data_IF_960041634662
#
_entry.id   IF_960041634662
#
_cell.length_a   1.000
_cell.length_b   1.000
_cell.length_c   1.000
_cell.angle_alpha   90.00
_cell.angle_beta   90.00
_cell.angle_gamma   90.00
#
_symmetry.space_group_name_H-M   'P 1'
#
loop_
_entity.id
_entity.type
_entity.pdbx_description
1 polymer ?
#
# COMPACT_ATOMS: atom_id res chain seq x y z
N UNK A 1 -18.85 -33.12 -15.89
CA UNK A 1 -18.18 -31.75 -15.95
C UNK A 1 -19.32 -30.90 -16.34
N UNK A 2 -20.76 -31.20 -16.25
CA UNK A 2 -21.94 -30.24 -16.36
C UNK A 2 -22.26 -30.26 -15.09
N UNK A 3 -21.83 -31.08 -14.23
CA UNK A 3 -22.22 -30.47 -12.95
C UNK A 3 -21.42 -29.65 -12.09
N UNK A 4 -20.58 -29.47 -12.34
CA UNK A 4 -19.02 -28.91 -11.90
C UNK A 4 -19.84 -27.16 -12.48
N UNK A 5 -20.19 -27.04 -13.65
CA UNK A 5 -20.99 -25.77 -14.22
C UNK A 5 -22.11 -25.46 -13.34
N UNK A 6 -22.91 -26.43 -13.02
CA UNK A 6 -24.54 -26.11 -12.39
C UNK A 6 -24.02 -26.29 -10.84
N UNK A 7 -22.50 -26.73 -10.37
CA UNK A 7 -22.62 -26.12 -8.25
C UNK A 7 -21.73 -24.98 -8.50
N UNK A 8 -20.79 -24.52 -9.53
CA UNK A 8 -20.61 -23.28 -9.74
C UNK A 8 -22.01 -22.17 -10.06
N UNK A 9 -22.28 -22.30 -11.04
CA UNK A 9 -23.72 -21.27 -10.88
C UNK A 9 -24.83 -21.36 -9.98
N UNK A 10 -24.45 -22.08 -8.45
CA UNK A 10 -25.69 -22.13 -8.27
C UNK A 10 -24.73 -21.44 -6.60
N UNK A 11 -23.34 -21.63 -6.62
CA UNK A 11 -22.48 -21.00 -5.57
C UNK A 11 -22.38 -19.40 -5.87
N UNK A 12 -22.50 -19.03 -7.19
CA UNK A 12 -22.64 -17.85 -7.92
C UNK A 12 -24.14 -16.87 -7.61
N UNK A 13 -25.30 -17.78 -8.24
CA UNK A 13 -26.58 -17.12 -7.06
C UNK A 13 -26.83 -17.10 -5.83
N UNK A 14 -26.18 -18.27 -5.28
CA UNK A 14 -26.16 -17.81 -3.71
C UNK A 14 -25.15 -16.57 -3.19
N UNK A 15 -24.67 -15.99 -4.04
CA UNK A 15 -23.47 -15.31 -3.86
C UNK A 15 -24.24 -13.80 -3.94
N UNK A 16 -24.80 -13.84 -5.20
CA UNK A 16 -25.96 -12.57 -5.27
C UNK A 16 -27.16 -12.76 -4.01
N UNK A 17 -27.29 -13.17 -3.54
CA UNK A 17 -28.38 -13.18 -2.70
C UNK A 17 -28.26 -12.31 -1.36
N UNK A 18 -26.90 -12.57 -1.34
CA UNK A 18 -26.66 -11.81 -0.15
C UNK A 18 -26.67 -9.96 -0.07
N UNK A 19 -26.66 -9.58 -1.42
CA UNK A 19 -26.58 -8.11 -2.21
C UNK A 19 -25.42 -7.19 -1.64
N UNK A 20 -24.41 -8.35 -0.72
CA UNK A 20 -22.99 -8.15 -1.17
C UNK A 20 -22.35 -8.18 -2.67
N UNK A 21 -21.77 -7.43 -2.97
CA UNK A 21 -21.24 -7.62 -4.44
C UNK A 21 -19.70 -8.48 -3.84
N UNK A 22 -19.69 -9.53 -3.93
CA UNK A 22 -18.95 -11.07 -3.45
C UNK A 22 -18.19 -10.92 -4.61
N UNK A 23 -18.01 -10.61 -5.85
CA UNK A 23 -17.50 -10.88 -6.89
C UNK A 23 -16.22 -9.25 -6.62
N UNK A 24 -16.92 -8.13 -6.24
CA UNK A 24 -16.39 -6.55 -6.24
C UNK A 24 -15.49 -6.31 -4.99
N UNK A 25 -16.19 -7.17 -4.13
CA UNK A 25 -15.13 -7.21 -2.69
C UNK A 25 -14.72 -8.76 -2.42
N UNK A 26 -14.99 -9.95 -2.59
CA UNK A 26 -14.56 -10.70 -2.87
C UNK A 26 -13.01 -11.06 -3.08
N UNK A 27 -13.17 -9.96 -4.34
CA UNK A 27 -11.78 -10.87 -5.64
C UNK A 27 -10.07 -10.27 -5.12
N UNK A 28 -10.30 -9.18 -3.80
CA UNK A 28 -9.22 -8.51 -3.10
C UNK A 28 -8.67 -9.23 -2.33
N UNK A 29 -9.47 -10.54 -1.90
CA UNK A 29 -8.67 -11.51 -0.74
C UNK A 29 -8.19 -12.48 -1.38
N UNK A 30 -8.70 -13.11 -2.43
CA UNK A 30 -7.29 -13.63 -3.30
C UNK A 30 -6.17 -13.70 -3.02
N UNK A 31 -6.15 -12.32 -3.13
CA UNK A 31 -4.74 -11.62 -3.62
C UNK A 31 -4.03 -11.48 -2.07
N UNK A 32 -5.01 -10.74 -0.94
CA UNK A 32 -4.58 -10.83 0.61
C UNK A 32 -3.99 -11.95 0.84
N UNK A 33 -4.99 -13.14 0.75
CA UNK A 33 -4.68 -14.47 1.86
C UNK A 33 -3.38 -15.28 1.63
N UNK A 34 -3.15 -14.92 0.20
CA UNK A 34 -1.89 -15.46 -0.02
C UNK A 34 -0.88 -14.89 0.26
N UNK A 35 -0.54 -13.68 0.15
CA UNK A 35 0.52 -12.46 0.49
C UNK A 35 0.65 -12.97 1.98
N UNK A 36 -0.73 -12.31 2.92
CA UNK A 36 -0.38 -13.00 4.39
C UNK A 36 -0.15 -14.11 4.87
N UNK A 37 -0.31 -15.46 4.14
CA UNK A 37 0.15 -16.52 4.34
C UNK A 37 1.52 -16.53 3.90
N UNK A 38 2.13 -16.31 3.06
CA UNK A 38 3.61 -16.05 2.39
C UNK A 38 4.23 -15.20 3.68
N UNK A 39 3.58 -14.19 4.48
CA UNK A 39 4.18 -13.18 5.78
C UNK A 39 4.47 -14.23 6.78
N UNK A 40 3.20 -14.67 7.38
CA UNK A 40 3.10 -16.01 8.46
C UNK A 40 4.35 -17.17 7.73
N UNK A 41 4.62 -17.75 6.60
CA UNK A 41 5.55 -18.46 6.14
C UNK A 41 7.06 -17.81 6.63
N UNK A 42 7.08 -16.65 6.32
CA UNK A 42 8.48 -15.74 6.24
C UNK A 42 9.25 -15.48 7.58
N UNK A 43 8.02 -14.87 8.76
CA UNK A 43 8.30 -14.85 9.80
C UNK A 43 8.52 -16.24 10.49
N UNK A 44 8.30 -17.43 10.08
CA UNK A 44 9.19 -18.25 10.93
C UNK A 44 10.11 -19.14 10.05
N UNK A 45 9.93 -18.83 9.36
CA UNK A 45 11.46 -19.04 8.37
C UNK A 45 12.73 -18.48 8.89
N UNK A 46 13.93 -18.71 8.42
CA UNK A 46 15.27 -18.15 9.22
C UNK A 46 16.19 -17.98 7.76
N UNK A 47 16.76 -16.90 8.04
CA UNK A 47 18.34 -16.49 6.98
C UNK A 47 17.45 -15.63 6.08
N UNK A 48 18.20 -15.68 4.72
CA UNK A 48 17.96 -14.57 3.70
C UNK A 48 16.69 -15.08 2.76
N UNK A 49 16.13 -16.44 2.90
CA UNK A 49 14.89 -16.90 2.39
C UNK A 49 13.90 -16.00 2.85
N UNK A 50 13.30 -15.93 4.30
CA UNK A 50 12.59 -15.58 4.80
C UNK A 50 12.65 -14.58 5.17
N UNK A 51 13.60 -13.53 5.07
CA UNK A 51 13.81 -12.21 4.65
C UNK A 51 12.83 -11.47 3.58
N UNK A 52 13.44 -12.37 2.17
CA UNK A 52 12.61 -12.47 0.93
C UNK A 52 11.86 -12.31 0.72
N UNK A 53 10.95 -13.80 1.16
CA UNK A 53 9.64 -13.58 1.39
C UNK A 53 8.79 -12.99 2.32
N UNK A 54 9.31 -12.36 3.19
CA UNK A 54 8.60 -11.23 3.81
C UNK A 54 8.32 -10.18 3.17
N UNK A 55 9.28 -9.92 2.42
CA UNK A 55 9.20 -8.74 1.43
C UNK A 55 8.14 -8.80 0.46
N UNK A 56 8.48 -10.10 -0.25
CA UNK A 56 7.36 -10.30 -1.37
C UNK A 56 5.51 -10.90 -0.85
N UNK A 57 5.67 -11.30 0.19
CA UNK A 57 4.59 -11.42 0.90
C UNK A 57 3.94 -9.86 1.14
N UNK A 58 4.48 -8.98 2.06
CA UNK A 58 4.55 -7.69 2.00
C UNK A 58 3.70 -7.04 1.31
N UNK A 59 4.46 -7.09 -0.01
CA UNK A 59 3.86 -6.52 -1.32
C UNK A 59 2.62 -6.81 -1.94
N UNK A 60 2.48 -8.33 -1.81
CA UNK A 60 1.06 -9.04 -2.20
C UNK A 60 -0.01 -8.47 -1.47
N UNK A 61 0.75 -8.19 0.22
CA UNK A 61 -1.06 -8.12 1.29
C UNK A 61 -0.83 -6.73 0.96
N UNK A 62 0.36 -5.66 0.57
CA UNK A 62 -0.39 -4.41 0.52
C UNK A 62 -1.10 -4.25 -0.42
N UNK A 63 -0.23 -4.52 -1.68
CA UNK A 63 -1.04 -4.49 -2.43
C UNK A 63 -2.93 -5.09 -2.83
N UNK A 64 -2.86 -6.07 -2.37
CA UNK A 64 -4.36 -6.92 -1.70
C UNK A 64 -5.32 -5.40 -1.02
N UNK A 65 -4.56 -5.24 -0.24
CA UNK A 65 -5.26 -3.79 0.88
C UNK A 65 -5.39 -2.51 -0.04
N UNK A 66 -4.35 -2.28 -1.13
CA UNK A 66 -4.98 -1.39 -2.01
C UNK A 66 -6.20 -1.43 -2.71
N UNK A 67 -5.82 -2.64 -3.47
CA UNK A 67 -6.99 -3.14 -4.47
C UNK A 67 -8.69 -3.34 -3.44
N UNK A 68 -8.61 -3.71 -2.44
CA UNK A 68 -9.90 -4.06 -1.29
C UNK A 68 -10.42 -2.18 -1.13
N UNK A 69 -9.39 -1.29 -0.73
CA UNK A 69 -9.74 0.24 -0.64
C UNK A 69 -10.43 0.66 -2.29
N UNK A 70 -9.56 0.23 -3.17
CA UNK A 70 -10.03 0.71 -4.74
C UNK A 70 -11.28 0.32 -4.87
N UNK A 71 -11.87 -0.88 -4.54
CA UNK A 71 -13.13 -1.57 -4.89
C UNK A 71 -14.46 -1.31 -4.19
N UNK A 72 -13.77 -0.47 -3.06
CA UNK A 72 -14.74 -0.34 -1.75
C UNK A 72 -15.31 1.44 -2.03
N UNK A 73 -14.30 2.32 -2.63
CA UNK A 73 -14.45 3.44 -3.06
C UNK A 73 -14.62 3.56 -4.59
N UNK A 74 -14.54 3.05 -5.25
CA UNK A 74 -14.34 3.18 -6.70
C UNK A 74 -12.99 3.79 -7.07
N UNK A 75 -12.14 4.18 -6.39
CA UNK A 75 -11.09 5.19 -6.35
C UNK A 75 -9.81 4.62 -7.24
N UNK A 76 -9.99 3.79 -8.24
CA UNK A 76 -8.91 3.11 -9.26
C UNK A 76 -8.03 4.39 -9.81
N UNK A 77 -8.17 5.47 -9.47
CA UNK A 77 -7.30 6.94 -10.16
C UNK A 77 -6.28 7.03 -8.92
N UNK A 78 -6.64 6.20 -7.65
CA UNK A 78 -4.78 6.29 -6.52
C UNK A 78 -3.79 5.53 -7.11
N UNK A 79 -4.56 4.57 -8.11
CA UNK A 79 -3.43 3.67 -8.59
C UNK A 79 -2.03 4.14 -9.41
N UNK A 80 -2.29 5.81 -9.65
CA UNK A 80 -1.36 7.05 -9.79
C UNK A 80 -0.11 7.16 -9.09
N UNK A 81 -0.44 7.13 -7.54
CA UNK A 81 0.25 7.17 -6.26
C UNK A 81 0.94 6.08 -5.57
N UNK A 82 -0.46 5.22 -5.24
CA UNK A 82 -0.41 4.16 -4.76
C UNK A 82 1.05 3.34 -4.51
N UNK A 83 2.12 3.30 -5.94
CA UNK A 83 3.39 3.05 -5.94
C UNK A 83 4.04 2.50 -5.25
N UNK A 84 4.12 4.04 -4.39
CA UNK A 84 4.67 4.56 -3.32
C UNK A 84 4.36 3.45 -2.29
N UNK A 85 3.00 3.10 -1.77
CA UNK A 85 2.93 2.68 -0.69
C UNK A 85 3.66 0.69 -1.16
N UNK A 86 3.48 0.52 -2.33
CA UNK A 86 3.86 -1.22 -2.95
C UNK A 86 5.05 -1.09 -2.83
N UNK A 87 5.97 -0.57 -3.31
CA UNK A 87 7.33 -0.16 -3.39
C UNK A 87 8.22 -0.05 -1.91
N UNK A 88 8.60 1.24 -1.58
CA UNK A 88 9.18 1.22 -0.19
C UNK A 88 8.44 0.84 0.71
N UNK A 89 7.03 1.25 0.80
CA UNK A 89 6.27 0.95 2.11
C UNK A 89 5.58 -0.58 2.31
N UNK A 90 5.72 -1.58 1.23
CA UNK A 90 5.63 -2.11 1.43
C UNK A 90 6.94 -3.43 1.69
N UNK A 91 7.93 -3.39 1.02
CA UNK A 91 9.31 -3.43 0.96
C UNK A 91 10.02 -3.47 2.67
N UNK A 92 9.54 -1.62 2.72
CA UNK A 92 9.89 -1.94 3.71
C UNK A 92 9.28 -2.32 5.23
N UNK A 93 7.85 -2.15 4.94
CA UNK A 93 7.12 -3.51 6.32
C UNK A 93 7.36 -4.79 6.16
N UNK A 94 7.61 -5.11 5.10
CA UNK A 94 8.40 -6.29 5.16
C UNK A 94 9.17 -7.09 6.07
N UNK A 95 10.08 -6.34 5.78
CA UNK A 95 11.96 -5.67 6.44
C UNK A 95 11.71 -5.44 7.89
N UNK A 96 10.62 -4.55 8.03
CA UNK A 96 10.51 -4.49 9.51
C UNK A 96 9.68 -6.05 10.01
N UNK A 97 9.05 -6.15 9.75
CA UNK A 97 8.34 -7.44 10.32
C UNK A 97 9.37 -8.56 10.48
N UNK A 98 9.93 -8.96 9.37
CA UNK A 98 11.33 -10.04 9.35
C UNK A 98 12.57 -9.41 10.74
N UNK A 99 12.59 -8.11 10.96
CA UNK A 99 13.83 -7.50 11.60
C UNK A 99 13.67 -8.24 12.74
N UNK A 100 12.00 -7.52 13.21
CA UNK A 100 11.08 -8.01 14.63
C UNK A 100 11.19 -9.15 15.08
N UNK A 101 10.78 -10.18 14.12
CA UNK A 101 10.80 -11.73 14.70
C UNK A 101 12.35 -12.56 14.56
N UNK A 102 12.87 -11.91 13.53
CA UNK A 102 14.33 -12.58 13.34
C UNK A 102 15.63 -11.49 14.85
N UNK A 103 15.01 -11.28 15.73
CA UNK A 103 15.75 -10.06 16.13
C UNK A 103 16.72 -9.28 15.55
N UNK A 104 16.55 -8.68 14.01
CA UNK A 104 17.46 -8.17 13.67
C UNK A 104 17.33 -6.24 13.32
N UNK A 105 17.88 -5.46 14.44
CA UNK A 105 17.66 -3.80 14.32
C UNK A 105 17.69 -3.60 13.44
N UNK A 106 18.73 -3.95 12.33
CA UNK A 106 19.24 -2.98 11.36
C UNK A 106 18.26 -3.15 10.06
N UNK A 107 17.39 -4.22 10.21
CA UNK A 107 16.13 -4.50 9.31
C UNK A 107 14.99 -3.19 9.54
N UNK A 108 14.73 -3.42 10.92
CA UNK A 108 13.27 -2.59 11.15
C UNK A 108 14.12 -1.44 11.32
N UNK A 109 15.51 -0.51 11.06
CA UNK A 109 15.86 0.82 10.77
C UNK A 109 15.65 0.86 9.61
N UNK A 110 15.98 0.01 8.53
CA UNK A 110 15.95 0.51 7.27
C UNK A 110 14.54 0.21 7.14
N UNK A 111 13.66 -0.96 7.17
CA UNK A 111 12.23 -0.55 7.11
C UNK A 111 11.38 0.30 7.67
N UNK A 112 11.66 1.15 8.85
CA UNK A 112 11.28 2.09 9.15
C UNK A 112 11.31 3.34 8.55
N UNK A 113 12.47 3.20 7.98
CA UNK A 113 13.13 4.56 6.69
C UNK A 113 12.29 4.28 5.39
N UNK A 114 12.00 3.36 4.79
CA UNK A 114 11.77 3.05 3.23
C UNK A 114 9.97 3.35 3.32
N UNK A 115 9.47 2.72 4.99
CA UNK A 115 7.53 2.87 5.28
C UNK A 115 7.54 4.36 4.81
N UNK A 116 8.24 5.12 5.58
CA UNK A 116 8.31 6.69 6.06
C UNK A 116 8.33 7.15 4.65
N UNK A 117 9.34 6.92 3.98
CA UNK A 117 9.83 7.80 2.70
C UNK A 117 8.43 7.44 1.62
N UNK A 118 8.05 5.60 1.79
CA UNK A 118 6.85 5.46 0.74
C UNK A 118 5.77 6.36 1.60
N UNK A 119 4.91 6.47 2.50
CA UNK A 119 3.78 7.18 3.03
C UNK A 119 4.14 8.67 2.52
N UNK A 120 5.86 9.40 2.79
CA UNK A 120 5.70 10.83 2.01
C UNK A 120 5.47 10.76 0.80
N UNK A 121 5.74 9.70 0.11
CA UNK A 121 5.69 10.09 -1.31
C UNK A 121 4.28 9.71 -1.85
N UNK A 122 3.58 8.88 -1.18
CA UNK A 122 1.82 8.62 -1.31
C UNK A 122 1.15 9.78 -0.60
N UNK A 123 1.29 10.68 0.49
CA UNK A 123 0.87 11.59 0.78
C UNK A 123 1.34 12.79 -0.24
N UNK A 124 2.18 13.31 -0.75
CA UNK A 124 2.50 14.02 -1.79
C UNK A 124 2.37 14.02 -3.22
N UNK A 125 1.93 12.71 -3.83
CA UNK A 125 1.21 11.96 -4.56
C UNK A 125 -0.16 12.27 -4.31
N UNK A 126 -1.03 11.53 -4.04
CA UNK A 126 -2.07 11.90 -3.64
C UNK A 126 -2.93 13.14 -3.53
N UNK A 127 -2.62 14.23 -2.49
CA UNK A 127 -2.62 15.52 -2.38
C UNK A 127 -2.19 16.18 -3.60
N UNK A 128 -0.89 15.74 -4.67
CA UNK A 128 -0.85 16.30 -6.17
C UNK A 128 -1.63 15.80 -7.07
N UNK A 129 -2.25 14.90 -7.11
CA UNK A 129 -2.80 13.75 -8.52
C UNK A 129 -4.47 14.48 -8.01
N UNK A 130 -4.86 14.41 -6.81
CA UNK A 130 -6.65 14.29 -6.32
C UNK A 130 -6.27 16.04 -5.75
N UNK A 131 -5.76 16.54 -5.50
CA UNK A 131 -5.85 17.72 -5.23
C UNK A 131 -5.57 19.01 -6.36
N UNK A 132 -4.85 18.51 -7.32
CA UNK A 132 -4.06 19.69 -8.68
C UNK A 132 -4.61 18.74 -9.80
N UNK A 133 -4.76 17.16 -10.19
CA UNK A 133 -5.30 17.30 -11.01
C UNK A 133 -6.61 16.30 -10.92
N UNK A 134 -7.20 16.44 -9.89
CA UNK A 134 -8.76 16.31 -9.59
C UNK A 134 -9.24 15.10 -10.10
N UNK A 135 -8.13 14.37 -10.63
CA UNK A 135 -8.40 12.33 -11.27
C UNK A 135 -9.68 11.90 -10.33
N UNK A 136 -9.75 12.34 -9.25
CA UNK A 136 -10.86 10.86 -8.11
C UNK A 136 -11.93 11.94 -8.24
N UNK A 137 -12.55 12.99 -9.09
CA UNK A 137 -13.94 13.55 -9.23
C UNK A 137 -13.89 14.53 -7.87
N UNK A 138 -13.21 14.56 -6.76
CA UNK A 138 -12.95 15.76 -5.53
C UNK A 138 -13.10 17.40 -6.28
N UNK A 139 -13.70 17.54 -7.08
CA UNK A 139 -13.27 18.90 -7.42
C UNK A 139 -12.90 20.27 -6.34
N UNK A 140 -12.07 20.42 -5.55
CA UNK A 140 -11.65 21.33 -5.17
C UNK A 140 -11.52 22.75 -6.22
N UNK A 141 -12.91 23.43 -6.82
CA UNK A 141 -12.95 24.59 -7.26
C UNK A 141 -11.83 25.36 -7.93
N UNK A 142 -11.47 25.03 -8.80
CA UNK A 142 -10.09 25.54 -9.34
C UNK A 142 -9.40 26.27 -8.48
N UNK A 143 -10.00 27.18 -7.88
CA UNK A 143 -8.79 28.27 -6.70
C UNK A 143 -8.30 27.08 -5.82
N UNK A 144 -8.75 26.30 -5.51
CA UNK A 144 -8.47 25.39 -4.29
C UNK A 144 -7.39 24.44 -4.42
N UNK A 145 -7.70 24.09 -5.46
CA UNK A 145 -6.40 22.88 -5.97
C UNK A 145 -5.15 23.72 -6.16
N UNK A 146 -5.28 24.62 -6.81
CA UNK A 146 -3.64 25.27 -7.01
C UNK A 146 -3.66 25.63 -5.63
N UNK A 147 -4.02 25.92 -4.41
CA UNK A 147 -3.36 26.59 -3.02
C UNK A 147 -2.89 25.52 -2.85
N UNK A 148 -3.77 24.10 -2.14
CA UNK A 148 -3.50 23.08 -1.87
C UNK A 148 -2.34 22.24 -2.75
N UNK A 149 -2.51 22.42 -4.09
CA UNK A 149 -0.66 22.16 -4.63
C UNK A 149 0.31 22.70 -4.59
N UNK A 150 0.45 23.74 -4.20
CA UNK A 150 1.46 25.11 -3.93
C UNK A 150 1.49 24.46 -2.56
N UNK A 151 1.04 24.67 -1.52
CA UNK A 151 0.88 23.97 -0.19
C UNK A 151 1.85 22.63 0.09
N UNK A 152 1.81 22.00 -0.33
CA UNK A 152 1.96 20.13 -0.68
C UNK A 152 3.20 20.30 -1.10
N UNK A 153 3.70 20.68 -2.36
CA UNK A 153 4.72 21.04 -2.73
C UNK A 153 5.88 22.22 -1.74
N UNK A 154 5.27 23.38 -1.64
CA UNK A 154 6.05 23.95 -0.05
C UNK A 154 6.64 23.08 0.39
N UNK A 155 5.53 22.70 1.32
CA UNK A 155 5.75 21.52 2.46
C UNK A 155 6.95 20.40 1.87
N UNK A 156 6.55 19.54 0.67
CA UNK A 156 7.37 18.70 0.87
C UNK A 156 8.76 19.77 0.49
N UNK A 157 9.19 20.56 0.21
CA UNK A 157 10.06 21.18 -0.20
C UNK A 157 11.01 21.58 1.22
N UNK A 158 9.99 22.13 2.44
CA UNK A 158 10.54 22.23 3.78
C UNK A 158 10.81 21.46 4.78
N UNK A 159 10.13 20.34 4.42
CA UNK A 159 11.18 18.76 4.51
C UNK A 159 11.81 18.34 4.03
N UNK A 160 12.33 17.88 2.72
CA UNK A 160 13.57 17.75 1.85
C UNK A 160 14.80 18.58 3.00
N UNK A 161 14.57 20.19 2.69
CA UNK A 161 15.38 21.36 3.95
C UNK A 161 15.78 20.76 4.77
N UNK A 162 14.82 20.25 5.49
CA UNK A 162 14.77 20.35 7.12
C UNK A 162 15.58 18.84 7.06
N UNK A 163 15.22 17.80 6.19
CA UNK A 163 16.42 16.12 6.58
C UNK A 163 17.58 16.70 6.04
N UNK A 164 17.76 17.49 4.97
CA UNK A 164 19.29 17.87 4.39
C UNK A 164 19.63 18.67 5.49
N UNK A 165 19.34 19.38 6.41
CA UNK A 165 19.95 20.26 7.12
C UNK A 165 19.86 19.81 8.35
N UNK A 166 18.84 18.60 9.04
CA UNK A 166 19.13 17.73 9.89
C UNK A 166 20.69 16.85 10.05
N UNK A 167 20.96 16.32 8.80
CA UNK A 167 21.91 15.80 8.87
C UNK A 167 23.23 16.37 9.55
N UNK A 168 23.22 17.29 9.18
CA UNK A 168 24.79 18.23 10.05
C UNK A 168 24.79 18.23 11.67
N UNK A 169 23.71 17.57 12.51
CA UNK A 169 23.75 17.82 13.81
C UNK A 169 24.25 16.89 14.44
N UNK A 170 24.44 15.26 13.67
CA UNK A 170 25.00 14.37 14.67
C UNK A 170 27.07 14.00 14.38
N UNK A 171 27.33 15.13 14.30
CA UNK A 171 29.23 14.84 13.88
C UNK A 171 29.68 15.94 15.12
N UNK A 172 28.73 15.83 15.95
CA UNK A 172 29.69 16.59 16.92
C UNK A 172 29.88 15.40 18.32
#
# INVERSE_FOLDING_TARGET
MGGLLVLIGAILLIGQFVHVDVGRYGWPFFIIVPGVALLVVALTGRGVIGEGLAIAGSIITVTGLILLYQNSTDHFESWAYAWALVVPGAVGSGMMLYGLSAGRPGNVRIGSRLVGIGVVLFLLGAAFFEGVIGIGGYDFGGSTGVVVGAAIILLGALLLVANLTSGRRTSR
#
